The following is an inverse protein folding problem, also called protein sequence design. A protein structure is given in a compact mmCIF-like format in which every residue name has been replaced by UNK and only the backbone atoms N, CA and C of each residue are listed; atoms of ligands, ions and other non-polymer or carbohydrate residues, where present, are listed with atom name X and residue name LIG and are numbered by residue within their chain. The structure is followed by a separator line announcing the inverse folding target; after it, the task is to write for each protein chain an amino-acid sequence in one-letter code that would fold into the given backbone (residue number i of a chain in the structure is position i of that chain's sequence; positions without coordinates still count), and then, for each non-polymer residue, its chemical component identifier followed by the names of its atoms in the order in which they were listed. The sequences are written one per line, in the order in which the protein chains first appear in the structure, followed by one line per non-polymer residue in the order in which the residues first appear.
data_IF_981652944898
#
_entry.id   IF_981652944898
#
_cell.length_a   1.000
_cell.length_b   1.000
_cell.length_c   1.000
_cell.angle_alpha   90.00
_cell.angle_beta   90.00
_cell.angle_gamma   90.00
#
_symmetry.space_group_name_H-M   'P 1'
#
loop_
_entity.id
_entity.type
_entity.pdbx_description
1 polymer ?
#
# COMPACT_ATOMS: atom_id res chain seq x y z
N UNK A 1 17.76 1.36 -12.06
CA UNK A 1 18.21 2.20 -10.83
C UNK A 1 17.61 1.42 -9.62
N UNK A 2 18.64 1.57 -8.60
CA UNK A 2 17.96 0.32 -7.14
C UNK A 2 18.08 0.98 -5.96
N UNK A 3 17.23 1.25 -4.96
CA UNK A 3 17.42 1.68 -4.34
C UNK A 3 18.34 0.70 -2.56
N UNK A 4 19.32 1.56 -2.52
CA UNK A 4 20.67 1.18 -1.74
C UNK A 4 19.80 0.90 0.07
N UNK A 5 19.28 1.71 0.35
CA UNK A 5 18.91 2.08 1.42
C UNK A 5 17.38 2.87 1.98
N UNK A 6 16.58 2.26 2.45
CA UNK A 6 15.31 2.77 3.34
C UNK A 6 15.56 4.77 3.27
N UNK A 7 17.01 5.14 3.92
CA UNK A 7 16.82 6.36 3.82
C UNK A 7 17.44 6.84 2.38
N UNK A 8 17.48 6.15 1.37
CA UNK A 8 17.95 6.59 -0.50
C UNK A 8 15.86 6.56 -0.83
N UNK A 9 14.92 5.15 0.05
CA UNK A 9 13.74 5.96 -0.63
C UNK A 9 12.61 7.02 0.07
N UNK A 10 13.23 7.30 1.56
CA UNK A 10 13.37 8.34 1.88
C UNK A 10 13.24 10.02 1.23
N UNK A 11 14.61 9.48 1.18
CA UNK A 11 15.31 10.96 0.45
C UNK A 11 14.19 11.16 -1.01
N UNK A 12 14.28 9.93 -1.77
CA UNK A 12 13.48 10.16 -2.97
C UNK A 12 12.06 10.43 -2.80
N UNK A 13 11.22 9.80 -1.86
CA UNK A 13 9.95 10.46 -1.32
C UNK A 13 9.66 12.15 -1.34
N UNK A 14 10.99 12.56 -0.28
CA UNK A 14 10.79 14.00 0.21
C UNK A 14 11.02 14.80 -1.30
N UNK A 15 12.15 14.26 -1.83
CA UNK A 15 12.25 15.05 -3.43
C UNK A 15 10.91 14.43 -3.78
N UNK A 16 10.31 13.75 -4.46
CA UNK A 16 9.04 14.09 -5.18
C UNK A 16 7.50 14.09 -4.49
N UNK A 17 7.61 14.49 -3.21
CA UNK A 17 7.03 15.37 -2.46
C UNK A 17 6.59 17.21 -2.38
N UNK A 18 8.56 17.61 -2.89
CA UNK A 18 8.89 18.85 -3.01
C UNK A 18 8.50 19.36 -4.68
N UNK A 19 8.16 18.38 -5.61
CA UNK A 19 8.22 18.59 -6.90
C UNK A 19 6.87 19.15 -7.00
N UNK A 20 6.59 20.12 -7.96
CA UNK A 20 5.58 20.73 -8.98
C UNK A 20 5.14 19.77 -10.09
N UNK A 21 3.98 19.94 -10.09
CA UNK A 21 3.16 18.57 -10.81
C UNK A 21 1.98 19.43 -11.37
N UNK A 22 2.29 19.42 -12.56
CA UNK A 22 0.94 19.76 -13.76
C UNK A 22 0.16 19.23 -13.98
N UNK A 23 -1.03 19.54 -13.89
CA UNK A 23 -2.41 18.68 -14.27
C UNK A 23 -3.42 19.35 -14.74
N UNK A 24 -3.80 19.20 -15.75
CA UNK A 24 -4.67 19.65 -16.66
C UNK A 24 -6.15 18.98 -16.31
N UNK A 25 -6.92 20.03 -16.11
CA UNK A 25 -8.78 19.51 -15.64
C UNK A 25 -9.82 20.55 -16.13
N UNK A 26 -10.55 20.35 -17.07
CA UNK A 26 -11.76 20.99 -17.79
C UNK A 26 -11.10 22.29 -18.58
N UNK A 27 -9.42 22.26 -18.82
CA UNK A 27 -9.10 23.42 -19.47
C UNK A 27 -8.15 24.44 -18.87
N UNK A 28 -8.63 24.16 -17.46
CA UNK A 28 -7.34 24.70 -16.24
C UNK A 28 -6.30 23.83 -15.73
N UNK A 29 -5.10 24.79 -16.08
CA UNK A 29 -4.01 24.40 -15.32
C UNK A 29 -3.93 24.35 -13.73
N UNK A 30 -3.52 23.33 -12.81
CA UNK A 30 -3.32 23.08 -12.08
C UNK A 30 -1.52 22.68 -11.54
N UNK A 31 -1.45 23.86 -10.70
CA UNK A 31 0.46 23.61 -10.31
C UNK A 31 0.75 23.47 -9.25
N UNK A 32 0.67 22.20 -8.95
CA UNK A 32 0.58 21.57 -7.07
C UNK A 32 1.80 21.17 -6.75
N UNK A 33 2.04 21.03 -5.08
CA UNK A 33 3.46 20.74 -4.61
C UNK A 33 3.16 20.02 -3.74
N UNK A 34 2.77 18.54 -3.55
CA UNK A 34 2.61 18.10 -2.08
C UNK A 34 2.65 18.88 -0.71
N UNK A 35 3.97 19.01 -1.07
CA UNK A 35 4.31 19.51 0.27
C UNK A 35 4.08 21.04 0.89
N UNK A 36 3.79 22.14 -0.41
CA UNK A 36 3.23 23.19 0.22
C UNK A 36 1.49 23.41 -0.01
N UNK A 37 1.09 22.27 0.49
CA UNK A 37 -0.35 21.58 0.40
C UNK A 37 -0.30 21.43 1.94
N UNK A 38 0.93 21.47 2.81
CA UNK A 38 0.71 20.37 3.67
C UNK A 38 1.15 18.67 3.91
N UNK A 39 1.53 17.96 3.09
CA UNK A 39 1.50 17.24 2.99
C UNK A 39 2.99 16.64 3.93
N UNK A 40 2.91 15.61 4.75
CA UNK A 40 4.14 14.94 5.15
C UNK A 40 4.88 13.96 4.87
N UNK A 41 5.69 13.53 4.65
CA UNK A 41 6.49 11.95 4.28
C UNK A 41 6.54 11.53 5.60
N UNK A 42 6.39 9.98 5.85
CA UNK A 42 6.97 9.27 6.52
C UNK A 42 6.48 7.58 6.36
N UNK A 43 7.39 6.55 6.98
CA UNK A 43 7.05 5.72 6.80
C UNK A 43 6.22 4.45 8.05
N UNK A 44 5.53 3.90 7.86
CA UNK A 44 4.52 3.16 8.58
C UNK A 44 4.65 1.45 9.04
N UNK A 45 4.22 0.77 9.79
CA UNK A 45 4.65 -1.01 9.57
C UNK A 45 3.73 -0.98 9.57
N UNK A 46 2.72 -1.22 8.54
CA UNK A 46 1.70 -1.91 7.71
C UNK A 46 2.25 -2.98 6.19
N UNK A 47 1.97 -4.28 7.11
CA UNK A 47 2.35 -5.39 5.94
C UNK A 47 1.75 -5.84 5.27
N UNK A 48 0.64 -5.36 4.74
CA UNK A 48 -0.71 -5.43 3.52
C UNK A 48 -0.99 -5.02 3.00
N UNK A 49 -0.28 -3.33 3.06
CA UNK A 49 -0.39 -2.26 2.33
C UNK A 49 1.08 -1.71 1.71
N UNK A 50 1.07 -0.93 0.39
CA UNK A 50 2.40 -0.25 0.45
C UNK A 50 2.53 1.17 0.90
N UNK A 51 1.68 1.57 0.32
CA UNK A 51 1.31 3.19 0.45
C UNK A 51 -0.36 3.59 1.48
N UNK A 52 0.18 4.81 1.92
CA UNK A 52 -1.78 5.21 2.22
C UNK A 52 -1.44 7.20 2.09
N UNK A 53 -2.33 7.14 1.56
CA UNK A 53 -2.64 9.06 1.87
C UNK A 53 -3.60 9.24 3.40
N UNK A 54 -3.46 9.86 3.62
CA UNK A 54 -4.63 10.50 5.37
C UNK A 54 -4.97 12.19 4.58
N UNK A 55 -5.35 12.31 3.87
CA UNK A 55 -6.18 13.59 3.40
C UNK A 55 -6.45 14.48 4.95
N UNK A 56 -7.21 14.07 6.13
CA UNK A 56 -7.29 14.46 7.49
C UNK A 56 -5.76 14.89 8.07
N UNK A 57 -5.02 14.15 8.41
CA UNK A 57 -3.88 14.70 9.10
C UNK A 57 -2.70 14.92 7.68
N UNK A 58 -2.62 14.92 6.61
CA UNK A 58 -1.90 15.46 5.77
C UNK A 58 -0.62 14.81 5.87
N UNK A 59 -0.96 13.67 5.58
CA UNK A 59 0.06 12.41 5.44
C UNK A 59 0.06 11.59 4.39
N UNK A 60 1.56 11.54 3.74
CA UNK A 60 1.80 9.86 2.62
C UNK A 60 2.84 9.17 3.29
N UNK A 61 2.24 8.06 3.63
CA UNK A 61 2.91 6.75 4.19
C UNK A 61 3.55 5.88 3.35
N UNK A 62 4.99 4.96 3.45
CA UNK A 62 5.23 3.78 3.17
C UNK A 62 5.07 3.43 3.53
N UNK A 63 5.05 1.58 3.68
CA UNK A 63 4.86 0.57 4.41
C UNK A 63 6.88 0.72 4.52
N UNK A 64 7.53 1.12 5.82
CA UNK A 64 8.59 0.21 5.69
C UNK A 64 9.63 -0.95 5.50
N UNK A 65 8.71 -2.07 6.16
CA UNK A 65 8.96 -3.37 5.70
C UNK A 65 8.38 -4.00 4.86
N UNK A 66 7.28 -3.18 3.60
CA UNK A 66 7.11 -3.49 2.40
C UNK A 66 8.81 -2.80 1.37
N UNK A 67 8.79 -2.03 1.69
CA UNK A 67 10.28 -1.06 1.55
C UNK A 67 11.25 -1.91 1.26
N UNK A 68 11.92 -2.20 2.61
CA UNK A 68 13.00 -3.03 2.65
C UNK A 68 12.97 -4.00 1.90
N UNK A 69 11.89 -4.80 1.94
CA UNK A 69 11.97 -5.87 0.89
C UNK A 69 11.88 -6.02 -0.15
N UNK A 70 11.90 -4.85 -1.09
CA UNK A 70 11.94 -4.38 -2.73
C UNK A 70 12.88 -3.45 -2.89
N UNK A 71 14.04 -2.88 -1.97
CA UNK A 71 14.60 -2.29 -2.38
C UNK A 71 15.37 -1.90 -3.99
N UNK A 72 15.23 -3.20 -4.64
CA UNK A 72 15.92 -3.67 -5.71
C UNK A 72 14.75 -3.08 -7.03
N UNK A 73 13.21 -3.14 -6.08
CA UNK A 73 12.26 -2.82 -7.36
C UNK A 73 12.02 -0.92 -7.30
N UNK A 74 12.79 -0.49 -7.63
CA UNK A 74 12.32 0.77 -8.00
C UNK A 74 11.40 1.34 -8.33
N UNK A 75 10.92 0.73 -9.57
CA UNK A 75 9.51 1.30 -10.32
C UNK A 75 8.76 0.88 -9.17
N UNK A 76 8.56 -0.03 -8.86
CA UNK A 76 7.16 -0.30 -7.45
C UNK A 76 7.05 0.64 -6.34
N UNK A 77 8.56 0.71 -5.68
CA UNK A 77 8.22 2.22 -5.03
C UNK A 77 8.32 3.36 -5.26
N UNK A 78 8.61 3.84 -6.40
CA UNK A 78 8.54 4.92 -6.83
C UNK A 78 7.11 5.44 -7.48
N UNK A 79 6.67 4.26 -8.23
CA UNK A 79 5.12 4.36 -8.44
C UNK A 79 4.03 4.48 -7.02
N UNK A 80 4.19 3.62 -6.42
CA UNK A 80 3.50 4.14 -5.01
C UNK A 80 3.41 5.08 -3.92
N UNK A 81 4.82 5.65 -4.11
CA UNK A 81 4.94 7.07 -4.00
C UNK A 81 3.81 8.03 -4.63
N UNK A 82 4.14 7.65 -6.03
CA UNK A 82 3.21 8.99 -6.88
C UNK A 82 1.85 8.18 -6.97
N UNK A 83 1.80 7.44 -6.26
CA UNK A 83 0.13 7.07 -6.74
C UNK A 83 -0.16 7.28 -5.41
N UNK A 84 0.07 7.47 -3.88
CA UNK A 84 -0.14 8.44 -2.73
C UNK A 84 -0.25 9.97 -2.96
N UNK A 85 0.79 10.54 -3.83
CA UNK A 85 0.75 12.15 -4.42
C UNK A 85 0.00 11.77 -5.00
N UNK A 86 -0.41 11.38 -5.94
CA UNK A 86 -1.91 11.41 -6.87
C UNK A 86 -3.22 11.31 -6.07
N UNK A 87 -3.67 10.80 -4.71
CA UNK A 87 -4.46 10.62 -4.08
C UNK A 87 -4.29 11.93 -3.44
N UNK A 88 -3.34 12.64 -2.90
CA UNK A 88 -3.12 13.96 -1.98
C UNK A 88 -3.88 15.02 -3.25
N UNK A 89 -3.07 14.99 -4.48
CA UNK A 89 -3.31 16.26 -5.49
C UNK A 89 -5.08 16.04 -6.45
N UNK A 90 -5.57 14.65 -5.88
CA UNK A 90 -6.94 14.60 -6.66
C UNK A 90 -7.75 15.06 -5.42
N UNK A 91 -7.51 14.68 -4.61
CA UNK A 91 -8.28 15.20 -3.36
C UNK A 91 -8.63 16.78 -3.26
N UNK A 92 -7.22 17.38 -3.72
CA UNK A 92 -6.83 19.00 -3.59
C UNK A 92 -7.86 19.55 -5.21
N UNK A 93 -7.87 19.27 -6.19
CA UNK A 93 -8.56 19.50 -7.12
C UNK A 93 -10.22 19.75 -7.55
N UNK A 94 -10.40 18.03 -6.18
CA UNK A 94 -11.79 17.64 -7.08
C UNK A 94 -12.99 17.36 -5.06
N UNK A 95 -11.77 17.56 -4.29
CA UNK A 95 -12.36 17.80 -2.97
C UNK A 95 -12.91 16.09 -2.80
N UNK A 96 -13.91 15.47 -2.12
CA UNK A 96 -14.52 14.07 -1.81
C UNK A 96 -14.83 13.63 -3.34
N UNK A 97 -14.59 14.27 -4.20
CA UNK A 97 -15.14 13.25 -5.62
C UNK A 97 -13.57 12.98 -6.41
N UNK A 98 -12.70 13.15 -5.66
CA UNK A 98 -11.71 12.74 -5.98
C UNK A 98 -10.76 12.23 -5.10
N UNK A 99 -11.40 11.17 -4.10
CA UNK A 99 -11.20 9.99 -3.59
C UNK A 99 -11.58 8.91 -3.82
N UNK A 100 -10.28 7.84 -2.88
CA UNK A 100 -9.97 6.60 -3.94
C UNK A 100 -9.35 6.74 -5.12
N UNK A 101 -9.89 5.66 -6.66
CA UNK A 101 -9.65 5.64 -7.51
C UNK A 101 -10.48 5.52 -8.50
N UNK A 102 -11.12 6.70 -8.58
CA UNK A 102 -12.53 7.12 -9.47
C UNK A 102 -11.72 7.62 -10.86
N UNK A 103 -12.19 7.81 -11.79
CA UNK A 103 -11.95 8.28 -13.30
C UNK A 103 -10.94 9.55 -12.91
N UNK A 104 -11.25 10.14 -12.06
CA UNK A 104 -11.03 11.64 -11.57
C UNK A 104 -9.31 11.29 -10.91
N UNK A 105 -8.95 10.48 -10.04
CA UNK A 105 -7.92 10.34 -9.75
C UNK A 105 -6.66 9.57 -10.67
N UNK A 106 -7.26 8.28 -11.33
CA UNK A 106 -6.55 8.00 -12.71
C UNK A 106 -5.77 9.12 -13.73
N UNK A 107 -6.52 10.13 -13.71
CA UNK A 107 -6.59 11.21 -14.71
C UNK A 107 -5.15 11.96 -13.91
N UNK A 108 -4.89 12.55 -12.75
CA UNK A 108 -3.96 13.10 -11.82
C UNK A 108 -3.02 11.89 -11.80
N UNK A 109 -3.13 10.44 -11.44
CA UNK A 109 -2.06 10.00 -11.33
C UNK A 109 -1.22 9.60 -12.58
N UNK A 110 -1.94 9.37 -13.91
CA UNK A 110 -1.34 9.52 -15.30
C UNK A 110 -0.28 10.60 -15.60
N UNK A 111 -1.19 11.66 -15.02
CA UNK A 111 -0.71 13.03 -15.59
C UNK A 111 0.59 13.35 -14.42
N UNK A 112 1.16 12.88 -13.47
CA UNK A 112 2.25 12.90 -12.61
C UNK A 112 2.67 11.74 -12.95
N UNK A 113 2.84 11.25 -13.54
CA UNK A 113 3.86 9.50 -14.28
C UNK A 113 3.87 7.87 -13.38
N UNK A 114 2.38 8.19 -12.54
CA UNK A 114 1.74 7.01 -12.16
C UNK A 114 0.86 6.61 -12.76
N UNK A 115 1.16 4.93 -12.77
CA UNK A 115 0.83 3.89 -13.66
C UNK A 115 -1.14 3.73 -13.78
N UNK A 116 -1.43 4.80 -12.85
CA UNK A 116 -3.19 4.56 -12.47
C UNK A 116 -3.40 3.30 -11.87
N UNK A 117 -2.68 2.27 -11.84
CA UNK A 117 -3.58 1.06 -11.54
C UNK A 117 -3.68 1.09 -10.13
N UNK A 118 -5.08 0.64 -9.58
CA UNK A 118 -5.80 0.60 -8.23
C UNK A 118 -4.73 0.07 -7.13
N UNK A 119 -3.90 -1.23 -7.51
CA UNK A 119 -3.39 -1.58 -6.52
C UNK A 119 -2.11 -1.98 -7.17
N UNK A 120 -1.17 -2.56 -6.81
CA UNK A 120 0.33 -3.32 -7.07
C UNK A 120 0.09 -4.11 -7.55
N UNK A 121 0.97 -5.36 -8.44
CA UNK A 121 0.77 -6.41 -8.44
C UNK A 121 1.36 -6.98 -7.53
N UNK A 122 0.97 -8.34 -6.88
CA UNK A 122 1.45 -8.81 -6.03
C UNK A 122 1.84 -9.73 -5.75
N UNK A 123 2.29 -10.17 -7.45
CA UNK A 123 3.09 -11.19 -7.66
C UNK A 123 4.64 -10.91 -8.43
N UNK A 124 4.98 -8.88 -8.48
CA UNK A 124 5.84 -8.02 -8.65
C UNK A 124 6.47 -7.85 -7.58
N UNK A 125 6.37 -8.33 -6.30
CA UNK A 125 7.03 -7.30 -5.25
C UNK A 125 7.37 -8.69 -4.09
N UNK A 126 8.25 -8.88 -3.72
CA UNK A 126 8.41 -9.44 -2.48
C UNK A 126 7.55 -9.24 -0.83
N UNK A 127 6.82 -10.22 -0.47
CA UNK A 127 6.15 -10.11 0.20
C UNK A 127 6.53 -10.08 1.57
N UNK A 128 6.56 -10.04 2.68
CA UNK A 128 6.40 -10.37 3.51
C UNK A 128 6.31 -11.51 4.38
N UNK A 129 7.44 -12.19 5.28
CA UNK A 129 7.17 -13.53 5.29
C UNK A 129 6.00 -13.60 6.60
N UNK A 130 5.16 -14.35 6.75
CA UNK A 130 4.54 -14.51 7.79
C UNK A 130 5.07 -15.58 8.62
N UNK A 131 5.01 -14.44 9.70
CA UNK A 131 5.67 -15.14 11.59
C UNK A 131 4.82 -17.05 11.44
N UNK A 132 3.33 -17.07 11.61
CA UNK A 132 2.24 -18.28 11.85
C UNK A 132 1.77 -18.45 10.77
N UNK A 133 1.37 -19.67 10.96
CA UNK A 133 0.17 -19.94 9.68
C UNK A 133 -0.79 -20.92 10.80
N UNK A 134 -1.75 -21.20 10.02
CA UNK A 134 -3.22 -21.83 10.81
C UNK A 134 -3.18 -23.06 10.14
N UNK A 135 -3.10 -24.14 9.94
CA UNK A 135 -3.06 -25.60 9.36
C UNK A 135 -3.77 -26.55 9.50
N UNK A 136 -5.05 -26.66 8.79
CA UNK A 136 -6.11 -27.45 8.77
C UNK A 136 -5.73 -29.08 8.90
N UNK A 137 -5.64 -29.60 9.70
CA UNK A 137 -5.45 -31.01 9.50
C UNK A 137 -5.92 -32.28 8.88
N UNK A 138 -7.15 -31.93 8.40
CA UNK A 138 -8.09 -32.56 7.58
C UNK A 138 -7.84 -32.23 6.59
N UNK A 139 -7.83 -31.15 5.48
CA UNK A 139 -7.40 -30.50 3.85
C UNK A 139 -6.48 -30.48 3.86
N UNK A 140 -5.33 -30.26 4.76
CA UNK A 140 -3.80 -29.39 4.56
C UNK A 140 -4.30 -27.76 4.12
N UNK A 141 -5.29 -27.01 4.37
CA UNK A 141 -5.37 -26.25 4.09
C UNK A 141 -4.53 -25.42 5.23
N UNK A 142 -3.72 -24.00 4.68
CA UNK A 142 -2.29 -23.78 4.89
C UNK A 142 -2.92 -21.57 4.86
N UNK A 143 -3.08 -21.26 6.21
CA UNK A 143 -3.72 -19.86 6.27
C UNK A 143 -2.55 -19.00 7.15
N UNK A 144 -1.71 -17.82 5.94
CA UNK A 144 -0.38 -17.84 6.85
C UNK A 144 -1.41 -15.90 7.32
N UNK A 145 -0.32 -15.96 8.60
CA UNK A 145 -0.81 -14.96 9.76
C UNK A 145 0.47 -13.93 10.61
N UNK A 146 0.75 -13.26 10.33
CA UNK A 146 1.45 -12.34 10.70
C UNK A 146 1.75 -12.01 11.96
N UNK A 147 0.85 -12.29 12.78
CA UNK A 147 0.72 -12.38 14.37
C UNK A 147 0.26 -13.69 15.14
N UNK A 148 0.47 -13.78 15.77
CA UNK A 148 -0.35 -15.17 16.78
C UNK A 148 -1.73 -14.57 16.43
N UNK A 149 -2.56 -16.04 16.41
CA UNK A 149 -4.50 -15.70 16.84
C UNK A 149 -4.79 -16.08 18.08
N UNK A 150 -5.35 -14.86 18.74
CA UNK A 150 -5.75 -15.00 20.04
C UNK A 150 -7.08 -15.68 20.48
N UNK A 151 -7.78 -16.26 19.54
CA UNK A 151 -8.84 -17.20 19.68
C UNK A 151 -8.65 -18.59 18.46
N UNK A 152 -9.33 -19.64 18.83
CA UNK A 152 -9.76 -20.65 18.02
C UNK A 152 -10.33 -20.15 16.72
N UNK A 153 -9.69 -20.92 15.38
CA UNK A 153 -10.52 -20.83 14.48
C UNK A 153 -10.85 -21.96 13.63
N UNK A 154 -12.07 -22.76 12.81
CA UNK A 154 -12.39 -23.52 12.16
C UNK A 154 -12.08 -23.43 10.92
N UNK A 155 -11.33 -24.51 10.34
CA UNK A 155 -11.45 -24.32 8.74
C UNK A 155 -12.34 -23.91 8.17
N UNK A 156 -12.49 -22.95 7.24
CA UNK A 156 -13.79 -22.40 6.62
C UNK A 156 -13.77 -22.94 4.99
N UNK A 157 -12.64 -24.22 5.12
CA UNK A 157 -12.68 -25.09 3.50
C UNK A 157 -13.53 -25.93 3.85
N UNK A 158 -13.83 -27.02 4.82
CA UNK A 158 -14.11 -27.76 5.51
C UNK A 158 -15.69 -27.83 6.22
N UNK A 159 -15.94 -26.65 6.24
CA UNK A 159 -17.09 -26.04 6.90
C UNK A 159 -17.36 -24.86 6.65
N UNK A 160 -17.81 -24.03 5.68
CA UNK A 160 -17.61 -22.85 5.75
C UNK A 160 -18.80 -22.06 6.12
N UNK A 161 -19.92 -22.51 6.88
CA UNK A 161 -20.96 -22.04 7.11
C UNK A 161 -21.34 -21.69 8.91
N UNK A 162 -20.17 -21.93 9.59
CA UNK A 162 -20.23 -22.09 11.21
C UNK A 162 -18.90 -22.23 11.37
N UNK A 163 -18.55 -22.24 12.82
CA UNK A 163 -17.44 -22.80 13.70
C UNK A 163 -17.56 -24.33 13.68
N UNK A 164 -16.54 -25.01 13.74
CA UNK A 164 -16.83 -26.17 13.78
C UNK A 164 -15.31 -26.84 14.82
N UNK A 165 -15.83 -27.41 16.18
CA UNK A 165 -14.32 -27.89 16.92
C UNK A 165 -13.67 -29.30 15.65
N UNK A 166 -14.57 -29.89 14.87
CA UNK A 166 -13.76 -30.91 13.90
C UNK A 166 -12.91 -30.29 13.63
N UNK A 167 -12.63 -29.27 12.82
CA UNK A 167 -11.57 -28.43 12.09
C UNK A 167 -11.26 -27.62 12.29
N UNK A 168 -10.79 -27.29 13.84
CA UNK A 168 -9.70 -26.77 14.60
C UNK A 168 -8.74 -26.64 13.75
N UNK A 169 -8.11 -25.30 13.49
CA UNK A 169 -6.82 -24.87 12.81
C UNK A 169 -5.63 -24.60 13.82
N UNK A 170 -5.15 -25.95 13.87
CA UNK A 170 -3.60 -25.81 13.92
C UNK A 170 -2.43 -24.15 14.37
N UNK A 171 -2.17 -23.82 15.07
CA UNK A 171 -1.02 -22.75 14.82
C UNK A 171 0.01 -23.07 14.63
N UNK A 172 0.63 -22.64 13.60
CA UNK A 172 2.27 -23.44 13.81
C UNK A 172 2.68 -21.95 13.67
N UNK A 173 4.39 -22.19 14.10
CA UNK A 173 5.24 -20.79 14.17
C UNK A 173 6.27 -21.14 13.28
N UNK A 174 6.59 -20.50 12.40
CA UNK A 174 7.42 -20.49 10.94
C UNK A 174 8.75 -20.02 11.08
N UNK A 175 9.04 -18.97 12.39
CA UNK A 175 10.07 -18.76 12.46
C UNK A 175 10.41 -18.24 13.81
#
# INVERSE_FOLDING_TARGET
MNFKSIKDVESHAKQLMTKEYRVEVNGRTHLLIPSKLGYRFKFDNAKRRFGYCSYRDKEISLSKPLCEYNLDNFYQINDTILHEIAHALSYKIHGSRGSGHSKRWVHVAKSIGCNGKRCYDSSEVNNIEHKYSLVCDTCGGNYPRHRKPRRDYSCAKCEPKKFDEKYLLRVVQNF
#
